data_IF_716126328539
#
_entry.id   IF_716126328539
#
_cell.length_a   1.000
_cell.length_b   1.000
_cell.length_c   1.000
_cell.angle_alpha   90.00
_cell.angle_beta   90.00
_cell.angle_gamma   90.00
#
_symmetry.space_group_name_H-M   'P 1'
#
loop_
_entity.id
_entity.type
_entity.pdbx_description
1 polymer ?
#
# COMPACT_ATOMS: atom_id res chain seq x y z
N UNK A 1 -23.33 -8.01 3.71
CA UNK A 1 -24.33 -7.02 3.16
C UNK A 1 -25.26 -7.39 2.17
N UNK A 2 -24.76 -8.72 1.18
CA UNK A 2 -26.01 -9.32 0.05
C UNK A 2 -25.81 -10.56 0.76
N UNK A 3 -25.81 -11.65 1.46
CA UNK A 3 -26.09 -13.25 1.75
C UNK A 3 -26.93 -13.94 0.82
N UNK A 4 -27.40 -13.10 -0.19
CA UNK A 4 -28.15 -13.86 -1.81
C UNK A 4 -27.35 -13.84 -2.67
N UNK A 5 -26.01 -13.48 -2.89
CA UNK A 5 -25.12 -13.25 -4.01
C UNK A 5 -24.23 -14.61 -4.19
N UNK A 6 -24.49 -15.48 -4.99
CA UNK A 6 -23.62 -16.24 -5.44
C UNK A 6 -21.88 -15.46 -5.36
N UNK A 7 -21.08 -15.80 -4.63
CA UNK A 7 -19.93 -15.25 -4.67
C UNK A 7 -18.76 -16.69 -5.68
N UNK A 8 -18.18 -16.29 -6.60
CA UNK A 8 -17.18 -17.00 -7.40
C UNK A 8 -15.70 -16.60 -6.90
N UNK A 9 -14.96 -17.21 -6.41
CA UNK A 9 -13.47 -16.76 -6.07
C UNK A 9 -12.51 -17.07 -7.01
N UNK A 10 -12.16 -16.69 -7.73
CA UNK A 10 -11.19 -17.30 -9.11
C UNK A 10 -9.58 -17.74 -8.23
N UNK A 11 -9.11 -17.16 -7.38
CA UNK A 11 -7.85 -17.23 -7.10
C UNK A 11 -8.05 -19.01 -6.17
N UNK A 12 -9.02 -19.14 -5.50
CA UNK A 12 -9.33 -20.48 -5.43
C UNK A 12 -10.29 -21.81 -6.02
N UNK A 13 -10.24 -21.09 -7.14
CA UNK A 13 -10.73 -22.12 -7.99
C UNK A 13 -9.46 -23.01 -8.65
N UNK A 14 -10.10 -24.16 -8.93
CA UNK A 14 -9.36 -25.77 -9.52
C UNK A 14 -9.50 -25.45 -10.95
N UNK A 15 -10.27 -24.92 -11.54
CA UNK A 15 -10.58 -24.48 -13.05
C UNK A 15 -11.34 -23.04 -13.42
N UNK A 16 -10.55 -22.27 -13.54
CA UNK A 16 -10.62 -20.94 -13.28
C UNK A 16 -12.26 -20.05 -14.67
N UNK A 17 -11.44 -20.93 -15.85
CA UNK A 17 -12.01 -20.77 -17.13
C UNK A 17 -13.33 -21.55 -17.20
N UNK A 18 -13.74 -22.77 -16.40
CA UNK A 18 -15.31 -22.97 -16.40
C UNK A 18 -15.88 -22.64 -15.40
N UNK A 19 -15.07 -21.89 -14.40
CA UNK A 19 -16.18 -21.08 -13.23
C UNK A 19 -16.47 -19.60 -13.77
N UNK A 20 -15.44 -19.17 -14.27
CA UNK A 20 -16.02 -18.00 -15.01
C UNK A 20 -17.23 -18.25 -16.23
N UNK A 21 -16.67 -19.30 -17.05
CA UNK A 21 -18.21 -19.62 -18.24
C UNK A 21 -19.37 -19.75 -17.54
N UNK A 22 -19.59 -20.07 -16.53
CA UNK A 22 -21.24 -20.97 -15.60
C UNK A 22 -21.50 -19.86 -14.43
N UNK A 23 -20.50 -18.66 -14.55
CA UNK A 23 -21.11 -17.09 -13.94
C UNK A 23 -22.46 -16.83 -14.89
N UNK A 24 -23.36 -16.54 -13.65
CA UNK A 24 -24.55 -16.05 -14.55
C UNK A 24 -24.78 -14.42 -13.86
N UNK A 25 -26.08 -14.20 -14.43
CA UNK A 25 -26.71 -12.99 -13.89
C UNK A 25 -27.03 -12.83 -12.74
N UNK A 26 -26.50 -12.14 -11.89
CA UNK A 26 -26.35 -12.04 -9.89
C UNK A 26 -25.35 -12.76 -9.48
N UNK A 27 -24.58 -13.22 -10.45
CA UNK A 27 -22.90 -13.88 -9.71
C UNK A 27 -21.94 -12.53 -9.37
N UNK A 28 -21.13 -12.60 -8.25
CA UNK A 28 -19.79 -11.85 -8.20
C UNK A 28 -18.97 -12.47 -8.55
N UNK A 29 -17.78 -12.25 -9.74
CA UNK A 29 -16.84 -13.12 -9.79
C UNK A 29 -15.64 -12.05 -8.75
N UNK A 30 -14.91 -12.73 -7.85
CA UNK A 30 -13.94 -11.65 -7.24
C UNK A 30 -12.53 -12.59 -7.92
N UNK A 31 -12.08 -11.62 -8.50
CA UNK A 31 -10.41 -11.69 -8.75
C UNK A 31 -9.06 -10.50 -8.37
N UNK A 32 -8.08 -11.51 -8.54
CA UNK A 32 -6.42 -10.26 -8.88
C UNK A 32 -6.37 -9.77 -9.95
N UNK A 33 -5.34 -8.26 -9.86
CA UNK A 33 -4.90 -8.38 -10.52
C UNK A 33 -3.91 -8.78 -11.72
N UNK A 34 -3.61 -9.47 -11.13
CA UNK A 34 -2.69 -10.81 -11.90
C UNK A 34 -3.23 -11.70 -12.54
N UNK A 35 -4.32 -12.37 -11.96
CA UNK A 35 -5.42 -13.42 -12.50
C UNK A 35 -6.23 -12.80 -13.61
N UNK A 36 -6.50 -11.12 -13.61
CA UNK A 36 -7.11 -10.50 -14.79
C UNK A 36 -6.25 -10.73 -15.49
N UNK A 37 -4.84 -10.38 -15.86
CA UNK A 37 -3.99 -10.62 -16.83
C UNK A 37 -3.52 -11.80 -17.23
N UNK A 38 -4.13 -12.88 -16.58
CA UNK A 38 -3.53 -14.07 -16.98
C UNK A 38 -5.00 -14.83 -17.80
N UNK A 39 -6.12 -14.97 -17.43
CA UNK A 39 -7.55 -15.13 -17.56
C UNK A 39 -7.84 -14.02 -18.45
N UNK A 40 -7.68 -13.24 -19.37
CA UNK A 40 -7.35 -11.51 -19.97
C UNK A 40 -8.82 -12.48 -21.04
N UNK A 41 -8.60 -13.26 -21.75
CA UNK A 41 -8.85 -13.65 -22.96
C UNK A 41 -10.49 -13.75 -22.60
N UNK A 42 -10.80 -14.96 -21.51
CA UNK A 42 -12.17 -14.77 -21.33
C UNK A 42 -12.81 -14.34 -20.32
N UNK A 43 -12.28 -13.47 -19.68
CA UNK A 43 -12.68 -12.04 -19.00
C UNK A 43 -13.73 -10.98 -19.80
N UNK A 44 -12.29 -10.70 -20.88
CA UNK A 44 -12.85 -9.63 -21.61
C UNK A 44 -13.63 -10.26 -23.13
N UNK A 45 -14.12 -11.48 -23.12
CA UNK A 45 -15.27 -11.72 -23.95
C UNK A 45 -16.72 -11.22 -23.67
N UNK A 46 -16.67 -11.78 -22.21
CA UNK A 46 -17.99 -11.36 -21.47
C UNK A 46 -17.88 -9.84 -21.40
N UNK A 47 -19.60 -9.68 -21.50
CA UNK A 47 -20.32 -8.42 -21.23
C UNK A 47 -20.35 -8.16 -19.70
N UNK A 48 -19.71 -7.72 -18.85
CA UNK A 48 -20.16 -7.30 -17.21
C UNK A 48 -21.01 -6.44 -16.91
N UNK A 49 -22.51 -6.46 -16.19
CA UNK A 49 -22.52 -5.80 -15.52
C UNK A 49 -22.36 -4.48 -15.10
N UNK A 50 -21.16 -4.82 -13.87
CA UNK A 50 -20.27 -3.89 -13.36
C UNK A 50 -19.36 -4.57 -13.13
N UNK A 51 -18.29 -3.70 -13.58
CA UNK A 51 -16.63 -3.89 -13.21
C UNK A 51 -16.42 -3.18 -12.12
N UNK A 52 -15.92 -3.57 -11.06
CA UNK A 52 -15.79 -2.40 -9.70
C UNK A 52 -13.56 -2.92 -9.78
N UNK A 53 -13.13 -2.05 -9.56
CA UNK A 53 -11.50 -1.88 -9.48
C UNK A 53 -11.35 -1.56 -7.74
N UNK A 54 -11.05 -2.53 -7.09
CA UNK A 54 -10.61 -1.97 -6.17
C UNK A 54 -8.92 -1.89 -5.66
N UNK A 55 -8.50 -0.82 -4.82
CA UNK A 55 -7.56 -0.87 -5.05
C UNK A 55 -6.42 -0.16 -6.38
N UNK A 56 -7.55 1.18 -6.76
CA UNK A 56 -7.12 1.09 -8.24
C UNK A 56 -5.70 1.98 -8.75
N UNK A 57 -5.41 2.21 -7.79
CA UNK A 57 -3.65 2.75 -7.82
C UNK A 57 -3.05 1.95 -8.83
N UNK A 58 -3.39 0.52 -8.80
CA UNK A 58 -2.85 -0.57 -9.30
C UNK A 58 -2.82 0.03 -11.22
N UNK A 59 -3.62 0.49 -11.18
CA UNK A 59 -3.77 0.75 -12.82
C UNK A 59 -3.63 1.99 -13.51
N UNK A 60 -2.88 3.01 -12.66
CA UNK A 60 -2.39 4.22 -12.38
C UNK A 60 -1.88 4.47 -13.51
N UNK A 61 -0.60 3.65 -13.58
CA UNK A 61 -0.03 3.73 -15.15
C UNK A 61 -0.56 2.88 -16.36
N UNK A 62 -0.79 4.02 -17.12
CA UNK A 62 -1.13 3.51 -18.74
C UNK A 62 -0.25 2.32 -19.63
N UNK A 63 0.88 2.61 -19.11
CA UNK A 63 2.13 1.56 -19.65
C UNK A 63 1.85 0.06 -18.81
N UNK A 64 1.32 0.00 -17.70
CA UNK A 64 1.41 -1.44 -17.06
C UNK A 64 0.59 -2.51 -17.77
N UNK A 65 0.80 -3.80 -17.49
CA UNK A 65 -0.12 -5.25 -17.87
C UNK A 65 -1.44 -5.20 -17.21
N UNK A 66 -1.14 -4.66 -16.00
CA UNK A 66 -2.74 -4.57 -15.24
C UNK A 66 -3.42 -3.66 -16.00
N UNK A 67 -3.28 -2.35 -16.00
CA UNK A 67 -3.81 -1.23 -16.77
C UNK A 67 -4.38 -1.67 -17.73
N UNK A 68 -3.86 -2.10 -18.90
CA UNK A 68 -4.18 -2.13 -20.33
C UNK A 68 -5.14 -3.39 -20.03
N UNK A 69 -5.16 -4.51 -19.33
CA UNK A 69 -5.88 -5.66 -19.06
C UNK A 69 -7.00 -4.67 -19.21
N UNK A 70 -6.79 -4.15 -17.73
CA UNK A 70 -7.94 -3.65 -17.05
C UNK A 70 -8.95 -2.53 -18.03
N UNK A 71 -8.65 -1.94 -19.18
CA UNK A 71 -9.19 -1.32 -20.52
C UNK A 71 -10.00 -2.03 -21.22
N UNK A 72 -9.72 -3.61 -21.16
CA UNK A 72 -9.86 -4.91 -22.23
C UNK A 72 -11.11 -4.75 -21.63
N UNK A 73 -11.71 -4.65 -20.31
CA UNK A 73 -12.92 -5.27 -19.83
C UNK A 73 -14.15 -4.06 -20.60
N UNK A 74 -15.31 -5.04 -21.04
CA UNK A 74 -16.35 -4.76 -21.03
C UNK A 74 -17.23 -5.00 -20.15
N UNK A 75 -17.81 -3.87 -19.75
CA UNK A 75 -18.95 -3.33 -18.55
C UNK A 75 -20.16 -2.44 -18.55
N UNK A 76 -20.99 -2.25 -18.45
CA UNK A 76 -22.29 -1.29 -18.66
C UNK A 76 -21.48 -0.10 -17.38
N UNK A 77 -21.45 -0.67 -16.79
CA UNK A 77 -21.19 0.57 -15.42
C UNK A 77 -19.05 0.06 -15.25
N UNK A 78 -18.52 1.20 -14.84
CA UNK A 78 -16.92 0.67 -14.44
C UNK A 78 -17.43 1.73 -13.01
N UNK A 79 -16.27 1.11 -12.20
CA UNK A 79 -16.51 1.87 -10.50
C UNK A 79 -15.18 1.24 -10.13
N UNK A 80 -14.38 2.63 -9.83
CA UNK A 80 -13.35 2.23 -8.78
C UNK A 80 -12.86 2.59 -7.54
N UNK A 81 -12.40 2.13 -6.70
CA UNK A 81 -12.38 2.07 -5.44
C UNK A 81 -10.64 2.14 -5.31
N UNK A 82 -10.38 3.65 -4.48
CA UNK A 82 -9.33 3.62 -4.34
C UNK A 82 -8.70 5.26 -2.86
N UNK A 83 -7.69 4.44 -2.06
CA UNK A 83 -7.49 5.92 -1.05
C UNK A 83 -6.77 6.87 -1.48
N UNK A 84 -6.08 6.22 -2.30
CA UNK A 84 -5.38 8.14 -2.76
C UNK A 84 -5.33 7.69 -4.42
N UNK A 85 -6.56 8.68 -4.81
CA UNK A 85 -6.71 8.82 -6.32
C UNK A 85 -5.89 9.59 -7.19
N UNK A 86 -4.88 10.24 -6.55
CA UNK A 86 -3.72 10.98 -7.04
C UNK A 86 -2.81 10.66 -6.08
N UNK A 87 -1.27 10.25 -6.61
CA UNK A 87 -0.30 10.22 -5.35
C UNK A 87 0.79 11.43 -6.05
N UNK A 88 1.37 10.92 -7.58
CA UNK A 88 2.54 11.89 -7.46
C UNK A 88 2.00 13.02 -9.40
N UNK A 89 1.31 12.30 -10.25
CA UNK A 89 0.85 13.05 -11.01
C UNK A 89 -0.21 12.80 -11.39
N UNK A 90 -0.96 14.35 -12.18
CA UNK A 90 -2.15 14.42 -12.60
C UNK A 90 -2.57 13.58 -13.93
N UNK A 91 -1.38 12.88 -14.71
CA UNK A 91 -1.23 11.50 -15.75
C UNK A 91 -2.22 10.55 -14.83
N UNK A 92 -2.01 10.01 -13.66
CA UNK A 92 -2.93 9.11 -13.24
C UNK A 92 -3.79 8.97 -12.69
N UNK A 93 -4.63 10.49 -12.37
CA UNK A 93 -6.22 10.90 -13.00
C UNK A 93 -6.78 10.41 -13.97
N UNK A 94 -5.91 10.70 -14.95
CA UNK A 94 -6.57 10.64 -16.38
C UNK A 94 -6.34 8.87 -16.75
N UNK A 95 -5.75 8.65 -16.34
CA UNK A 95 -5.43 6.79 -16.31
C UNK A 95 -6.90 5.76 -15.88
N UNK A 96 -7.18 6.55 -14.57
CA UNK A 96 -8.27 6.06 -13.55
C UNK A 96 -9.54 6.77 -14.70
N UNK A 97 -9.95 7.97 -15.03
CA UNK A 97 -10.79 8.02 -15.92
C UNK A 97 -11.40 7.77 -17.23
N UNK A 98 -9.94 7.04 -17.45
CA UNK A 98 -10.02 6.38 -19.11
C UNK A 98 -10.52 5.20 -18.85
N UNK A 99 -10.91 4.83 -17.68
CA UNK A 99 -11.13 3.28 -17.63
C UNK A 99 -12.75 3.43 -17.22
N UNK A 100 -13.54 4.46 -16.50
CA UNK A 100 -14.51 4.99 -15.69
C UNK A 100 -15.54 5.36 -16.48
N UNK A 101 -14.70 6.06 -17.23
CA UNK A 101 -15.58 7.56 -18.16
C UNK A 101 -14.09 7.51 -19.35
N UNK A 102 -14.65 6.57 -20.47
CA UNK A 102 -13.31 6.97 -21.32
C UNK A 102 -13.61 8.52 -22.12
N UNK A 103 -12.98 9.14 -22.27
CA UNK A 103 -13.15 9.95 -23.27
C UNK A 103 -13.38 11.77 -22.49
N UNK A 104 -14.04 11.43 -21.34
CA UNK A 104 -14.46 13.00 -20.54
C UNK A 104 -13.50 13.80 -20.33
N UNK A 105 -11.90 13.18 -20.29
CA UNK A 105 -10.48 14.13 -20.31
C UNK A 105 -9.79 14.28 -21.53
N UNK A 106 -10.86 14.01 -22.42
CA UNK A 106 -9.87 14.23 -23.71
C UNK A 106 -8.83 13.16 -23.86
N UNK A 107 -8.30 13.37 -25.40
CA UNK A 107 -6.75 12.40 -25.18
C UNK A 107 -5.83 12.78 -23.94
N UNK A 108 -4.60 11.88 -24.18
CA UNK A 108 -3.33 12.03 -23.22
C UNK A 108 -2.94 13.44 -23.41
N UNK A 109 -2.32 13.45 -24.79
CA UNK A 109 -2.06 14.49 -25.05
C UNK A 109 -3.18 15.97 -24.98
N UNK A 110 -4.11 15.94 -25.02
CA UNK A 110 -4.67 17.11 -24.82
C UNK A 110 -4.94 17.58 -23.20
N UNK A 111 -5.33 16.59 -22.60
CA UNK A 111 -5.02 16.42 -21.39
C UNK A 111 -3.55 17.04 -20.66
N UNK A 112 -2.65 16.68 -20.89
CA UNK A 112 -1.68 17.17 -20.97
C UNK A 112 -1.05 18.26 -20.86
N UNK A 113 -1.19 19.07 -22.37
CA UNK A 113 -1.57 20.43 -22.66
C UNK A 113 -2.10 21.30 -21.86
N UNK A 114 -3.85 20.99 -21.89
CA UNK A 114 -4.95 21.65 -21.19
C UNK A 114 -5.06 21.75 -19.56
N UNK A 115 -4.03 20.53 -18.79
CA UNK A 115 -4.48 20.62 -17.36
C UNK A 115 -2.95 20.01 -16.35
N UNK A 116 -1.79 19.54 -16.85
CA UNK A 116 -0.98 18.84 -16.70
C UNK A 116 0.10 20.12 -16.23
N UNK A 117 0.37 20.63 -17.69
CA UNK A 117 1.55 21.59 -18.03
C UNK A 117 1.01 22.83 -17.15
N UNK A 118 -0.13 23.42 -17.03
CA UNK A 118 -0.26 24.71 -16.65
C UNK A 118 -0.50 24.53 -14.99
N UNK A 119 -1.00 23.00 -14.64
CA UNK A 119 -1.39 22.91 -13.18
C UNK A 119 0.31 22.32 -12.31
N UNK A 120 0.69 21.31 -12.85
CA UNK A 120 1.98 20.77 -12.46
C UNK A 120 3.16 22.02 -12.59
N UNK A 121 3.73 22.47 -14.00
CA UNK A 121 4.42 23.62 -14.27
C UNK A 121 4.97 24.89 -13.51
N UNK A 122 3.29 25.59 -13.91
CA UNK A 122 2.75 26.85 -13.48
C UNK A 122 1.82 26.78 -12.51
N UNK A 123 1.55 26.10 -11.43
CA UNK A 123 0.61 26.30 -10.22
C UNK A 123 -0.78 26.68 -10.55
N UNK A 124 -1.66 26.67 -12.00
CA UNK A 124 -2.97 27.06 -12.02
C UNK A 124 -3.33 27.13 -11.60
N UNK A 125 -4.15 27.93 -10.69
CA UNK A 125 -5.17 27.49 -10.00
C UNK A 125 -6.72 27.51 -10.30
N UNK A 126 -7.18 28.33 -11.95
CA UNK A 126 -7.99 28.08 -12.50
C UNK A 126 -8.03 26.98 -13.16
N UNK A 127 -6.94 26.30 -14.16
CA UNK A 127 -7.63 25.12 -14.64
C UNK A 127 -7.29 23.80 -13.43
N UNK A 128 -6.91 23.91 -12.20
CA UNK A 128 -7.58 23.22 -11.33
C UNK A 128 -8.30 23.52 -10.54
N UNK A 129 -9.42 24.47 -10.61
CA UNK A 129 -10.34 24.78 -10.14
C UNK A 129 -11.48 23.98 -11.60
N UNK A 130 -11.35 24.03 -12.92
CA UNK A 130 -11.72 23.79 -14.06
C UNK A 130 -11.96 22.08 -13.76
N UNK A 131 -10.90 21.66 -13.60
CA UNK A 131 -10.36 19.79 -13.64
C UNK A 131 -11.84 19.69 -12.48
N UNK A 132 -10.99 20.10 -10.91
CA UNK A 132 -12.20 19.95 -9.94
C UNK A 132 -13.23 19.50 -10.30
N UNK A 133 -14.25 20.49 -11.10
CA UNK A 133 -15.66 20.85 -11.18
C UNK A 133 -16.26 19.57 -12.33
N UNK A 134 -15.35 19.43 -13.07
CA UNK A 134 -15.10 18.85 -14.57
C UNK A 134 -15.51 17.02 -13.58
N UNK A 135 -14.24 16.75 -12.32
CA UNK A 135 -14.44 15.46 -12.14
C UNK A 135 -15.49 15.40 -11.16
N UNK A 136 -15.75 16.36 -9.73
CA UNK A 136 -16.49 16.21 -9.01
C UNK A 136 -18.12 15.57 -8.99
N UNK A 137 -18.52 15.34 -10.51
CA UNK A 137 -19.74 14.55 -9.91
C UNK A 137 -19.57 12.70 -10.22
N UNK A 138 -18.50 12.75 -10.57
CA UNK A 138 -17.71 11.42 -10.57
C UNK A 138 -17.01 10.84 -9.64
N UNK A 139 -16.77 11.78 -8.10
CA UNK A 139 -16.17 11.37 -7.08
C UNK A 139 -16.90 11.70 -6.17
N UNK A 140 -16.74 10.44 -5.01
CA UNK A 140 -17.39 9.95 -3.89
C UNK A 140 -16.28 10.22 -2.62
N UNK A 141 -15.86 10.90 -2.44
CA UNK A 141 -14.89 10.65 -1.23
C UNK A 141 -16.05 10.96 0.31
N UNK A 142 -15.37 10.05 1.15
CA UNK A 142 -15.60 9.61 2.80
C UNK A 142 -14.66 9.92 3.27
N UNK A 143 -14.14 10.88 4.56
CA UNK A 143 -13.46 10.76 5.35
C UNK A 143 -13.74 10.15 6.39
N UNK A 144 -12.84 9.31 7.43
CA UNK A 144 -13.11 8.82 8.67
C UNK A 144 -14.04 9.57 9.63
N UNK A 145 -13.52 11.10 9.97
CA UNK A 145 -13.92 11.93 10.77
C UNK A 145 -15.42 12.59 10.21
N UNK A 146 -15.81 12.33 9.23
CA UNK A 146 -17.22 12.50 8.66
C UNK A 146 -18.23 11.39 8.66
N UNK A 147 -17.97 10.38 8.74
CA UNK A 147 -18.88 9.29 8.77
C UNK A 147 -18.78 8.54 10.18
N UNK A 148 -17.62 8.31 10.89
CA UNK A 148 -17.72 7.82 11.95
C UNK A 148 -17.34 9.39 13.08
N UNK A 149 -18.30 9.57 13.91
CA UNK A 149 -18.75 10.53 14.84
C UNK A 149 -18.54 9.65 16.15
N UNK A 150 -18.23 8.98 16.68
CA UNK A 150 -18.24 7.69 17.61
C UNK A 150 -16.80 7.67 17.64
N UNK A 151 -15.93 7.49 16.72
CA UNK A 151 -14.45 7.50 17.02
C UNK A 151 -13.69 7.97 17.93
N UNK A 152 -12.81 7.95 18.89
CA UNK A 152 -12.01 9.39 19.24
C UNK A 152 -11.21 9.78 18.39
N UNK A 153 -10.55 11.02 18.35
CA UNK A 153 -9.30 11.66 17.95
C UNK A 153 -8.50 10.51 17.68
N UNK A 154 -7.51 10.92 17.01
CA UNK A 154 -6.34 10.08 16.57
C UNK A 154 -5.08 10.98 17.17
N UNK A 155 -4.59 10.64 18.23
CA UNK A 155 -3.84 11.67 18.39
C UNK A 155 -2.39 10.59 18.38
N UNK A 156 -1.17 11.42 17.47
CA UNK A 156 -0.09 11.25 16.70
C UNK A 156 0.92 11.50 17.99
N UNK A 157 2.10 10.86 18.49
CA UNK A 157 3.03 11.09 19.40
C UNK A 157 4.17 10.53 18.83
N UNK A 158 5.24 11.43 18.92
CA UNK A 158 6.63 11.06 18.04
C UNK A 158 7.24 10.78 19.28
N UNK A 159 7.90 9.57 19.44
CA UNK A 159 9.02 9.10 20.03
C UNK A 159 10.55 9.16 19.67
N UNK A 160 10.75 10.61 20.31
CA UNK A 160 12.56 10.67 19.68
C UNK A 160 13.79 9.46 20.10
N UNK A 161 14.41 9.30 19.96
CA UNK A 161 15.70 7.70 20.11
C UNK A 161 16.83 8.43 19.53
N UNK A 162 17.41 8.71 21.13
CA UNK A 162 18.91 8.90 20.78
C UNK A 162 19.79 7.91 20.65
N UNK A 163 20.44 7.91 19.16
CA UNK A 163 21.29 6.68 19.12
C UNK A 163 22.40 6.66 19.84
N UNK A 164 22.94 5.63 20.11
CA UNK A 164 24.20 5.31 20.70
C UNK A 164 25.41 5.97 20.23
N UNK A 165 26.44 6.49 20.99
CA UNK A 165 27.87 6.99 19.88
C UNK A 165 28.07 6.66 18.81
N UNK A 166 28.32 5.17 18.50
CA UNK A 166 28.87 3.99 18.11
C UNK A 166 27.63 4.09 16.86
N UNK A 167 26.38 4.02 17.03
CA UNK A 167 25.06 4.08 16.20
C UNK A 167 25.48 5.49 14.98
N UNK A 168 25.83 6.10 15.70
CA UNK A 168 25.53 7.98 15.26
C UNK A 168 26.98 8.09 14.46
N UNK A 169 28.40 7.00 14.63
CA UNK A 169 29.86 7.10 14.18
C UNK A 169 29.32 6.20 12.75
N UNK A 170 28.71 5.35 13.06
CA UNK A 170 28.50 4.17 11.81
C UNK A 170 27.77 4.93 10.48
N UNK A 171 26.15 5.72 11.10
CA UNK A 171 25.54 5.94 10.47
C UNK A 171 25.89 7.34 9.29
N UNK A 172 27.24 8.24 10.65
CA UNK A 172 27.20 9.22 9.70
C UNK A 172 28.47 8.93 8.91
N UNK A 173 29.00 8.13 8.83
CA UNK A 173 30.01 7.25 7.83
C UNK A 173 29.77 7.24 6.61
N UNK A 174 28.34 6.54 6.67
CA UNK A 174 27.72 5.70 5.92
C UNK A 174 26.65 7.07 5.22
N UNK A 175 26.37 7.74 5.99
CA UNK A 175 25.79 8.92 5.15
C UNK A 175 26.57 9.90 3.89
N UNK A 176 27.88 10.11 4.92
CA UNK A 176 28.46 10.85 3.76
C UNK A 176 29.06 10.51 2.62
N UNK A 177 29.26 8.80 2.41
CA UNK A 177 29.68 7.94 1.79
C UNK A 177 28.30 7.67 0.33
N UNK A 178 27.47 7.71 1.23
CA UNK A 178 25.91 7.98 0.08
C UNK A 178 25.98 9.28 -0.26
N UNK A 179 26.26 10.29 -0.12
CA UNK A 179 26.20 12.13 -0.20
C UNK A 179 27.15 12.10 -1.46
N UNK A 180 28.29 11.51 -1.22
CA UNK A 180 29.38 11.45 -2.08
C UNK A 180 29.07 10.99 -3.76
N UNK A 181 28.22 9.69 -3.48
CA UNK A 181 27.96 8.68 -5.00
C UNK A 181 27.02 9.86 -5.26
N UNK A 182 25.49 10.12 -4.56
CA UNK A 182 24.88 11.06 -5.06
C UNK A 182 25.35 12.02 -5.81
N UNK A 183 26.34 12.77 -5.51
CA UNK A 183 26.84 14.09 -6.17
C UNK A 183 27.51 13.64 -7.28
N UNK A 184 28.09 12.58 -7.30
CA UNK A 184 29.22 11.98 -8.28
C UNK A 184 27.95 11.46 -9.58
N UNK A 185 27.29 10.86 -9.32
CA UNK A 185 25.90 10.51 -10.37
C UNK A 185 24.81 11.35 -10.09
N UNK A 186 25.07 12.27 -11.31
CA UNK A 186 23.38 12.69 -11.60
C UNK A 186 22.11 11.94 -11.98
N UNK A 187 22.38 10.76 -12.36
CA UNK A 187 21.18 9.97 -12.36
C UNK A 187 20.82 9.18 -10.94
N UNK A 188 19.75 9.62 -10.48
CA UNK A 188 19.18 8.44 -9.57
C UNK A 188 19.10 7.23 -9.83
N UNK A 189 20.32 6.23 -9.75
CA UNK A 189 20.33 4.82 -10.26
C UNK A 189 19.51 3.88 -9.16
N UNK A 190 19.39 2.73 -9.93
CA UNK A 190 19.02 2.11 -8.80
C UNK A 190 20.03 1.57 -7.72
N UNK A 191 21.13 1.85 -8.05
CA UNK A 191 22.67 1.70 -6.88
C UNK A 191 22.40 2.62 -6.01
N UNK A 192 21.79 3.68 -6.03
CA UNK A 192 21.45 5.10 -5.45
C UNK A 192 20.25 4.68 -4.33
N UNK A 193 19.38 4.47 -5.22
CA UNK A 193 18.13 3.78 -4.35
C UNK A 193 18.62 2.66 -3.38
N UNK A 194 19.52 1.67 -3.72
CA UNK A 194 19.90 0.78 -2.74
C UNK A 194 20.12 1.05 -1.58
N UNK A 195 21.58 2.22 -1.89
CA UNK A 195 22.19 3.14 -0.77
C UNK A 195 21.07 3.51 0.37
N UNK A 196 20.13 4.61 -0.52
CA UNK A 196 19.29 4.88 0.39
C UNK A 196 18.31 3.73 1.69
N UNK A 197 18.18 2.52 0.74
CA UNK A 197 17.58 1.78 1.39
C UNK A 197 18.39 1.25 2.43
N UNK A 198 19.44 1.05 2.70
CA UNK A 198 20.59 0.73 3.42
C UNK A 198 20.37 1.43 4.46
N UNK A 199 20.33 3.19 4.32
CA UNK A 199 20.39 4.36 5.49
C UNK A 199 19.31 3.90 6.44
N UNK A 200 17.95 3.77 5.32
CA UNK A 200 17.26 3.66 5.87
C UNK A 200 17.14 2.44 6.78
N UNK A 201 17.60 1.42 6.85
CA UNK A 201 17.77 -0.59 7.24
C UNK A 201 18.76 0.31 9.00
N UNK A 202 19.76 0.82 8.49
CA UNK A 202 20.31 1.33 9.14
C UNK A 202 20.37 2.19 10.80
N UNK A 203 19.52 3.01 10.27
CA UNK A 203 18.04 4.14 11.41
C UNK A 203 17.27 3.21 11.92
N UNK A 204 16.87 1.56 11.93
CA UNK A 204 16.57 1.01 12.41
C UNK A 204 17.22 0.11 13.54
N UNK A 205 18.20 -0.48 12.61
CA UNK A 205 19.74 -1.32 13.38
C UNK A 205 20.78 -1.37 12.21
N UNK A 206 21.73 -0.95 12.93
CA UNK A 206 23.23 -1.44 12.33
C UNK A 206 23.08 -2.77 11.86
N UNK A 207 22.57 -3.83 12.38
CA UNK A 207 22.60 -5.03 12.57
C UNK A 207 22.41 -5.19 10.77
N UNK A 208 21.61 -5.15 10.67
CA UNK A 208 20.68 -5.19 9.29
C UNK A 208 21.56 -4.92 7.57
N UNK A 209 22.39 -3.74 8.10
CA UNK A 209 23.39 -3.71 7.09
C UNK A 209 25.07 -4.10 6.98
N UNK A 210 25.64 -3.92 8.33
CA UNK A 210 26.41 -4.91 8.74
C UNK A 210 26.44 -5.98 10.06
N UNK A 211 26.29 -7.09 9.36
CA UNK A 211 26.16 -8.49 10.21
C UNK A 211 27.26 -8.67 11.24
N UNK A 212 28.56 -8.00 11.25
CA UNK A 212 29.53 -7.75 12.47
C UNK A 212 28.63 -6.86 13.81
N UNK A 213 28.14 -6.26 13.34
CA UNK A 213 27.37 -5.64 14.29
C UNK A 213 26.70 -6.45 15.25
N UNK A 214 27.37 -6.22 16.60
CA UNK A 214 27.01 -6.83 17.93
C UNK A 214 26.15 -6.01 19.25
N UNK A 215 25.68 -4.34 18.77
CA UNK A 215 25.14 -4.00 19.81
C UNK A 215 23.40 -4.00 19.14
N UNK A 216 23.09 -4.07 20.22
CA UNK A 216 21.75 -3.66 20.12
C UNK A 216 20.97 -2.56 19.57
N UNK A 217 20.29 -2.16 18.89
CA UNK A 217 19.63 -1.00 18.39
C UNK A 217 18.86 -0.38 19.20
N UNK A 218 19.25 0.97 19.83
CA UNK A 218 19.28 2.42 20.24
C UNK A 218 17.37 2.29 20.36
N UNK A 219 17.13 1.92 19.00
CA UNK A 219 15.68 2.15 18.61
C UNK A 219 14.69 0.69 19.39
N UNK A 220 15.50 -0.54 19.30
CA UNK A 220 14.77 -1.94 19.39
C UNK A 220 14.57 -1.80 21.19
N UNK A 221 15.54 -1.72 21.96
CA UNK A 221 15.74 -0.89 23.18
C UNK A 221 14.66 0.15 23.62
N UNK A 222 14.02 1.06 23.04
CA UNK A 222 13.29 1.40 23.55
C UNK A 222 12.04 1.61 23.06
N UNK A 223 11.45 0.65 22.02
CA UNK A 223 11.02 -0.17 21.71
C UNK A 223 10.10 -1.55 22.81
N UNK A 224 11.52 -2.17 23.23
CA UNK A 224 11.08 -3.09 24.55
C UNK A 224 10.27 -2.23 25.75
N UNK A 225 11.07 -1.41 26.28
CA UNK A 225 10.87 -0.42 26.85
C UNK A 225 9.20 0.16 26.98
N UNK A 226 8.85 0.65 25.70
CA UNK A 226 7.40 0.80 25.69
C UNK A 226 6.67 -0.20 25.32
N UNK A 227 7.58 -1.52 25.21
CA UNK A 227 6.16 -3.16 24.44
C UNK A 227 6.00 -3.08 26.16
N UNK A 228 6.97 -3.11 26.83
CA UNK A 228 6.81 -3.48 28.61
C UNK A 228 5.83 -2.77 29.51
N UNK A 229 5.48 -1.12 29.16
CA UNK A 229 4.85 -0.14 29.90
C UNK A 229 3.54 -0.26 29.33
N UNK A 230 3.31 -0.90 27.90
CA UNK A 230 1.81 -0.70 27.45
C UNK A 230 1.31 -2.33 27.95
N UNK A 231 1.87 -3.49 27.95
CA UNK A 231 1.56 -5.08 28.51
C UNK A 231 1.01 -4.45 29.98
N UNK A 232 2.17 -3.81 30.82
CA UNK A 232 2.07 -3.43 32.61
C UNK A 232 0.56 -3.08 32.64
N UNK A 233 0.27 -2.12 31.66
CA UNK A 233 -1.18 -1.55 31.17
C UNK A 233 -1.95 -1.83 31.00
N UNK A 234 -1.94 -3.21 30.27
CA UNK A 234 -2.85 -3.99 29.99
C UNK A 234 -3.79 -3.22 28.44
N UNK A 235 -2.56 -2.30 27.97
CA UNK A 235 -2.73 -1.98 26.47
C UNK A 235 -2.93 -2.56 25.27
N UNK A 236 -3.20 -2.78 24.06
CA UNK A 236 -2.90 -3.29 22.91
C UNK A 236 -2.01 -2.16 21.77
N UNK A 237 -1.63 -3.27 21.27
CA UNK A 237 -0.65 -2.51 19.96
C UNK A 237 -0.63 -3.28 18.77
N UNK A 238 -0.38 -2.56 17.70
CA UNK A 238 -0.34 -3.06 16.42
C UNK A 238 1.14 -2.83 16.26
N UNK A 239 1.84 -3.32 15.56
CA UNK A 239 3.56 -2.86 15.76
C UNK A 239 4.17 -3.18 14.12
N UNK A 240 4.25 -1.88 13.30
CA UNK A 240 4.79 -2.20 11.82
C UNK A 240 5.79 -1.95 11.68
N UNK A 241 6.81 -2.48 10.77
CA UNK A 241 7.78 -2.23 10.38
C UNK A 241 7.88 -2.68 8.70
N UNK A 242 8.69 -1.27 8.02
CA UNK A 242 8.57 -1.36 6.55
C UNK A 242 10.03 -2.88 6.46
N UNK A 243 10.88 -2.94 7.40
CA UNK A 243 12.13 -4.49 7.07
C UNK A 243 11.60 -5.37 7.94
N UNK A 244 11.11 -6.77 7.32
CA UNK A 244 10.96 -7.84 7.78
C UNK A 244 12.18 -8.36 8.54
N UNK A 245 13.26 -8.07 8.56
CA UNK A 245 14.50 -8.59 8.89
C UNK A 245 14.71 -7.47 10.10
N UNK A 246 13.83 -6.54 10.53
CA UNK A 246 14.09 -5.63 11.36
C UNK A 246 12.89 -6.27 12.99
N UNK A 247 11.91 -6.93 12.04
CA UNK A 247 10.44 -7.65 12.53
C UNK A 247 11.51 -8.98 13.09
N UNK A 248 12.49 -9.56 12.60
CA UNK A 248 12.91 -10.76 13.35
C UNK A 248 13.93 -10.47 14.46
N UNK A 249 14.11 -8.89 14.40
CA UNK A 249 14.93 -8.55 15.70
C UNK A 249 14.35 -8.34 17.13
N UNK A 250 12.73 -7.72 16.47
CA UNK A 250 11.74 -7.17 17.29
C UNK A 250 11.25 -8.63 18.21
N UNK A 251 11.23 -9.83 17.58
CA UNK A 251 10.94 -10.70 18.06
C UNK A 251 11.46 -11.71 18.77
N UNK A 252 12.97 -11.84 17.96
CA UNK A 252 13.87 -12.25 19.35
C UNK A 252 14.04 -11.20 20.50
N UNK A 253 13.92 -9.81 20.35
CA UNK A 253 14.34 -8.88 21.55
C UNK A 253 12.81 -8.99 22.68
N UNK A 254 11.49 -9.23 21.53
CA UNK A 254 9.87 -9.94 22.58
C UNK A 254 10.09 -11.06 23.18
N UNK A 255 10.40 -12.24 22.54
CA UNK A 255 11.06 -13.40 23.13
C UNK A 255 11.72 -13.65 24.70
N UNK A 256 13.02 -12.60 24.29
CA UNK A 256 13.76 -12.49 25.77
C UNK A 256 13.12 -11.58 26.88
N UNK A 257 12.23 -10.47 26.36
CA UNK A 257 11.35 -9.87 27.53
C UNK A 257 10.26 -10.93 27.88
N UNK A 258 9.50 -12.54 27.60
CA UNK A 258 9.10 -13.06 27.77
C UNK A 258 7.57 -12.14 27.20
N UNK A 259 7.24 -10.98 26.34
CA UNK A 259 6.22 -10.45 25.97
C UNK A 259 5.40 -11.69 24.87
N UNK A 260 4.31 -11.93 25.17
CA UNK A 260 3.42 -12.29 24.19
C UNK A 260 3.35 -11.23 22.95
N UNK A 261 3.54 -12.29 21.94
CA UNK A 261 3.42 -11.41 20.66
C UNK A 261 2.46 -12.27 19.10
N UNK A 262 1.79 -11.85 18.37
CA UNK A 262 1.13 -12.53 17.04
C UNK A 262 2.41 -11.89 15.60
N UNK A 263 2.86 -12.52 14.95
CA UNK A 263 3.70 -12.38 13.87
C UNK A 263 2.85 -12.72 12.44
N UNK A 264 2.88 -11.04 11.48
CA UNK A 264 2.48 -11.70 10.16
C UNK A 264 3.51 -10.75 9.40
N UNK A 265 3.63 -11.57 7.87
CA UNK A 265 4.64 -11.51 6.84
C UNK A 265 4.00 -11.68 5.82
N UNK A 266 4.81 -11.39 4.94
CA UNK A 266 4.40 -11.75 3.42
C UNK A 266 4.42 -13.14 3.08
N UNK A 267 4.82 -14.07 3.90
CA UNK A 267 5.21 -15.41 3.65
C UNK A 267 4.25 -15.90 4.64
N UNK A 268 3.39 -15.38 5.53
CA UNK A 268 2.33 -15.92 6.08
C UNK A 268 0.47 -16.02 5.29
N UNK A 269 0.83 -17.49 5.44
CA UNK A 269 -0.10 -18.56 5.07
C UNK A 269 -1.46 -17.57 5.05
N UNK A 270 -2.01 -17.39 4.07
CA UNK A 270 -3.75 -16.72 3.75
C UNK A 270 -4.42 -17.22 5.17
N UNK A 271 -5.07 -18.88 5.27
CA UNK A 271 -5.44 -19.30 6.46
C UNK A 271 -5.40 -19.07 7.70
N UNK A 272 -3.65 -18.95 8.18
CA UNK A 272 -3.15 -18.33 9.23
C UNK A 272 -3.43 -17.43 9.31
N UNK A 273 -3.36 -16.50 8.26
CA UNK A 273 -4.06 -14.84 8.22
C UNK A 273 -5.12 -14.48 8.96
N UNK A 274 -5.67 -15.17 8.86
CA UNK A 274 -7.13 -14.76 9.17
C UNK A 274 -7.77 -15.64 10.77
N UNK A 275 -6.69 -16.40 11.31
CA UNK A 275 -7.17 -16.96 12.57
C UNK A 275 -6.04 -16.00 13.13
N UNK A 276 -5.15 -15.61 13.11
CA UNK A 276 -4.10 -14.39 13.74
C UNK A 276 -4.83 -12.96 13.79
N UNK A 277 -5.27 -12.90 12.93
CA UNK A 277 -6.19 -11.88 12.96
C UNK A 277 -7.67 -11.83 14.16
N UNK A 278 -7.65 -12.93 13.90
CA UNK A 278 -9.41 -13.09 15.11
C UNK A 278 -8.73 -13.67 16.41
N UNK A 279 -7.34 -14.06 16.93
CA UNK A 279 -6.61 -14.25 17.63
C UNK A 279 -6.47 -13.10 18.20
N UNK A 280 -6.07 -11.58 17.91
CA UNK A 280 -5.65 -10.64 18.48
C UNK A 280 -6.77 -10.09 18.60
N UNK A 281 -8.24 -10.19 17.79
CA UNK A 281 -9.43 -9.47 18.39
C UNK A 281 -10.17 -10.03 19.54
N UNK A 282 -9.93 -11.32 19.99
CA UNK A 282 -10.66 -11.98 21.00
C UNK A 282 -9.13 -11.82 22.21
N UNK A 283 -8.70 -10.63 22.45
CA UNK A 283 -7.37 -10.34 23.38
C UNK A 283 -7.02 -11.50 23.88
N UNK A 284 -6.21 -12.35 23.12
CA UNK A 284 -5.35 -13.32 23.65
C UNK A 284 -3.91 -12.74 23.25
N UNK A 285 -3.97 -11.88 22.52
CA UNK A 285 -2.34 -11.25 23.00
C UNK A 285 -2.47 -9.80 22.82
N UNK A 286 -1.62 -9.29 23.25
CA UNK A 286 -1.64 -7.91 23.07
C UNK A 286 -0.74 -7.16 22.28
N UNK A 287 -0.21 -8.12 21.34
CA UNK A 287 1.13 -7.38 20.41
C UNK A 287 0.47 -8.08 19.28
N UNK A 288 1.08 -7.45 18.01
CA UNK A 288 0.07 -7.89 16.67
C UNK A 288 1.56 -7.17 15.67
#
# INVERSE_FOLDING_TARGET
FAPTLNVIVLNQSGNRTADIEKAQAGDVVVTTYTLLNIELEILATREWNVVCLDEAHTIKNANTKMSKAAMQLKARRKVILTGTPIQNHLSELWNLFQFINPGLLGSAEQFKQKFIQPIEGNNDKERQSQLRRLIAPFLLRRTKGEVIKELPDKTDIQLPVELSSNEITMYEMYRKMVEELVRTDKSLNVSTLAEITKLRQMACSCSLVDKSWKVPSSKLLAFIDLAESLNDSGNRALVFSQFTSFLEEVRYAMDNAQLPYLYLDGSTPMAKREQLVKDFQSDRCPFF
#
